data_IF_698999335206
#
_entry.id   IF_698999335206
#
_cell.length_a   1.000
_cell.length_b   1.000
_cell.length_c   1.000
_cell.angle_alpha   90.00
_cell.angle_beta   90.00
_cell.angle_gamma   90.00
#
_symmetry.space_group_name_H-M   'P 1'
#
loop_
_entity.id
_entity.type
_entity.pdbx_description
1 polymer ?
#
# COMPACT_ATOMS: atom_id res chain seq x y z
N UNK A 1 -27.58 4.74 -12.00
CA UNK A 1 -26.42 5.48 -12.03
C UNK A 1 -25.12 4.63 -13.24
N UNK A 2 -24.47 5.32 -13.96
CA UNK A 2 -23.38 4.43 -14.16
C UNK A 2 -22.11 4.40 -13.15
N UNK A 3 -21.66 3.12 -12.97
CA UNK A 3 -20.71 3.35 -12.37
C UNK A 3 -19.39 3.91 -12.64
N UNK A 4 -18.44 4.50 -11.84
CA UNK A 4 -17.21 4.93 -12.08
C UNK A 4 -16.11 4.05 -11.62
N UNK A 5 -15.21 3.60 -13.14
CA UNK A 5 -14.60 2.51 -12.42
C UNK A 5 -13.23 3.32 -11.92
N UNK A 6 -12.60 3.41 -10.89
CA UNK A 6 -11.54 4.08 -9.75
C UNK A 6 -10.53 3.50 -10.59
N UNK A 7 -9.95 3.63 -12.10
CA UNK A 7 -8.53 2.75 -12.51
C UNK A 7 -7.49 3.58 -11.66
N UNK A 8 -6.77 2.76 -11.59
CA UNK A 8 -5.48 2.92 -10.73
C UNK A 8 -4.12 3.51 -11.83
N UNK A 9 -4.24 3.77 -13.05
CA UNK A 9 -3.70 4.42 -14.10
C UNK A 9 -3.76 5.66 -14.22
N UNK A 10 -4.90 6.27 -14.44
CA UNK A 10 -4.78 8.06 -13.68
C UNK A 10 -4.24 8.66 -12.76
N UNK A 11 -4.23 7.83 -11.78
CA UNK A 11 -4.42 8.18 -10.66
C UNK A 11 -2.00 8.55 -10.74
N UNK A 12 -1.77 7.08 -11.31
CA UNK A 12 -0.64 6.37 -11.40
C UNK A 12 0.56 8.02 -12.05
N UNK A 13 -0.11 8.08 -13.53
CA UNK A 13 0.33 8.83 -14.22
C UNK A 13 0.64 10.07 -13.48
N UNK A 14 -0.20 11.05 -13.05
CA UNK A 14 0.01 11.83 -12.27
C UNK A 14 1.26 12.19 -11.24
N UNK A 15 1.51 10.90 -10.38
CA UNK A 15 2.42 10.60 -9.64
C UNK A 15 3.88 10.05 -10.00
N UNK A 16 3.81 9.66 -11.28
CA UNK A 16 4.89 9.28 -12.09
C UNK A 16 5.56 10.76 -12.51
N UNK A 17 4.87 11.88 -13.11
CA UNK A 17 4.97 12.48 -13.93
C UNK A 17 6.07 13.62 -12.49
N UNK A 18 5.47 13.71 -11.22
CA UNK A 18 5.75 14.10 -10.21
C UNK A 18 7.42 13.77 -9.58
N UNK A 19 7.22 12.70 -9.73
CA UNK A 19 8.43 12.00 -9.21
C UNK A 19 9.51 11.80 -10.32
N UNK A 20 9.48 11.68 -11.37
CA UNK A 20 10.26 11.73 -12.50
C UNK A 20 11.27 13.31 -12.06
N UNK A 21 10.57 14.12 -12.33
CA UNK A 21 10.89 15.82 -12.26
C UNK A 21 11.87 15.60 -10.96
N UNK A 22 11.16 15.36 -9.47
CA UNK A 22 12.64 15.20 -8.32
C UNK A 22 13.45 14.13 -8.88
N UNK A 23 13.61 13.12 -9.28
CA UNK A 23 14.53 12.50 -9.76
C UNK A 23 15.81 13.02 -10.62
N UNK A 24 15.14 13.31 -11.59
CA UNK A 24 16.17 14.44 -12.29
C UNK A 24 16.53 15.94 -12.08
N UNK A 25 15.86 16.30 -11.05
CA UNK A 25 16.57 17.11 -10.13
C UNK A 25 17.46 16.89 -9.12
N UNK A 26 17.12 15.56 -8.54
CA UNK A 26 18.39 15.35 -7.64
C UNK A 26 19.50 14.84 -8.50
N UNK A 27 19.37 13.88 -9.62
CA UNK A 27 20.56 14.28 -10.68
C UNK A 27 21.34 15.18 -10.86
N UNK A 28 20.45 16.21 -11.18
CA UNK A 28 21.49 17.76 -11.54
C UNK A 28 22.22 18.15 -10.30
N UNK A 29 22.38 17.49 -9.40
CA UNK A 29 23.13 17.53 -7.95
C UNK A 29 24.07 16.04 -7.67
N UNK A 30 24.39 15.21 -8.35
CA UNK A 30 25.14 14.91 -8.42
C UNK A 30 24.67 13.46 -7.30
N UNK A 31 23.10 13.53 -6.83
CA UNK A 31 22.71 12.43 -6.21
C UNK A 31 21.19 11.40 -6.95
N UNK A 32 22.10 10.21 -6.61
CA UNK A 32 21.18 9.17 -7.21
C UNK A 32 20.01 8.43 -6.66
N UNK A 33 18.69 8.45 -6.79
CA UNK A 33 17.98 8.17 -6.16
C UNK A 33 17.90 6.59 -5.63
N UNK A 34 18.45 5.67 -5.06
CA UNK A 34 18.54 4.55 -4.70
C UNK A 34 17.54 3.95 -3.53
N UNK A 35 16.75 2.61 -4.11
CA UNK A 35 16.08 1.77 -3.65
C UNK A 35 16.70 0.84 -3.15
N UNK A 36 16.59 0.26 -1.60
CA UNK A 36 17.64 -0.70 -1.57
C UNK A 36 16.02 -1.90 -1.50
N UNK A 37 16.30 -2.80 -2.17
CA UNK A 37 14.90 -4.00 -1.71
C UNK A 37 15.91 -5.57 -1.23
N UNK A 38 15.57 -5.39 0.23
CA UNK A 38 15.99 -6.52 1.11
C UNK A 38 15.21 -8.05 0.76
N UNK A 39 15.17 -8.99 -0.05
CA UNK A 39 14.30 -10.50 0.08
C UNK A 39 15.04 -11.15 0.77
N UNK A 40 14.36 -11.84 1.61
CA UNK A 40 14.75 -13.19 1.77
C UNK A 40 13.96 -14.64 2.20
N UNK A 41 14.52 -15.33 1.26
CA UNK A 41 13.65 -16.50 0.83
C UNK A 41 13.15 -16.49 -0.40
N UNK A 42 12.51 -17.19 -1.09
CA UNK A 42 12.13 -17.96 -2.42
C UNK A 42 10.60 -17.77 -2.87
N UNK A 43 9.93 -16.98 -1.84
CA UNK A 43 8.64 -17.01 -2.13
C UNK A 43 8.49 -16.01 -3.37
N UNK A 44 7.77 -16.53 -4.37
CA UNK A 44 7.61 -16.35 -5.78
C UNK A 44 6.76 -14.78 -6.10
N UNK A 45 6.04 -14.46 -5.20
CA UNK A 45 4.97 -12.86 -5.23
C UNK A 45 6.07 -12.24 -5.07
N UNK A 46 6.75 -12.21 -4.11
CA UNK A 46 8.25 -11.03 -3.37
C UNK A 46 8.84 -10.67 -4.83
N UNK A 47 9.50 -12.14 -5.28
CA UNK A 47 10.03 -11.73 -6.78
C UNK A 47 9.59 -11.31 -7.63
N UNK A 48 8.39 -11.28 -7.98
CA UNK A 48 7.32 -10.95 -8.89
C UNK A 48 7.93 -9.10 -8.47
N UNK A 49 7.45 -9.11 -7.11
CA UNK A 49 7.14 -7.65 -6.97
C UNK A 49 8.01 -6.93 -6.58
N UNK A 50 9.33 -7.43 -6.45
CA UNK A 50 10.88 -7.11 -6.58
C UNK A 50 10.96 -6.39 -7.86
N UNK A 51 10.75 -7.53 -8.92
CA UNK A 51 11.39 -7.23 -9.92
C UNK A 51 10.39 -5.96 -10.80
N UNK A 52 8.92 -5.64 -10.43
CA UNK A 52 8.18 -4.41 -10.72
C UNK A 52 8.79 -3.32 -10.22
N UNK A 53 9.22 -3.12 -8.87
CA UNK A 53 9.52 -2.20 -8.34
C UNK A 53 11.27 -1.41 -8.99
N UNK A 54 12.18 -2.71 -9.26
CA UNK A 54 13.08 -2.50 -9.74
C UNK A 54 13.31 -1.88 -11.70
N UNK A 55 12.04 -2.74 -11.79
CA UNK A 55 11.83 -1.98 -13.28
C UNK A 55 11.56 -0.55 -13.14
N UNK A 56 10.67 -0.32 -12.13
CA UNK A 56 9.90 1.27 -12.36
C UNK A 56 10.50 2.17 -11.55
N UNK A 57 11.53 1.98 -10.85
CA UNK A 57 12.47 2.73 -10.08
C UNK A 57 13.57 3.37 -11.42
N UNK A 58 14.24 2.14 -12.15
CA UNK A 58 14.91 2.49 -13.32
C UNK A 58 14.32 3.61 -14.69
N UNK A 59 12.94 2.98 -14.77
CA UNK A 59 11.85 3.89 -15.85
C UNK A 59 11.73 5.39 -15.43
N UNK A 60 12.30 5.53 -14.13
CA UNK A 60 11.96 6.92 -13.52
C UNK A 60 13.20 7.51 -13.48
N UNK A 61 13.99 6.82 -13.62
CA UNK A 61 15.82 7.42 -14.02
C UNK A 61 16.62 7.54 -12.53
N UNK A 62 16.17 6.20 -11.68
CA UNK A 62 16.47 6.04 -10.19
C UNK A 62 17.43 5.02 -10.81
N UNK A 63 18.15 4.41 -9.27
CA UNK A 63 18.34 3.36 -9.51
C UNK A 63 18.12 2.34 -8.60
N UNK A 64 18.10 0.76 -8.10
CA UNK A 64 17.83 -0.39 -7.57
C UNK A 64 19.10 -1.12 -7.07
N UNK A 65 19.33 -1.22 -5.89
CA UNK A 65 20.04 -2.04 -4.82
C UNK A 65 19.61 -3.47 -4.33
N UNK A 66 19.31 -4.62 -5.15
CA UNK A 66 18.44 -6.08 -4.62
C UNK A 66 19.31 -7.08 -3.40
N UNK A 67 19.33 -6.41 -2.39
CA UNK A 67 20.08 -8.03 -1.43
C UNK A 67 19.06 -8.62 -1.42
N UNK A 68 19.17 -10.04 -2.18
CA UNK A 68 19.06 -11.50 -1.41
C UNK A 68 19.64 -12.41 -0.52
N UNK A 69 19.04 -13.08 0.42
CA UNK A 69 19.26 -13.59 1.42
C UNK A 69 18.58 -15.18 1.31
N UNK A 70 19.58 -15.74 1.84
CA UNK A 70 18.74 -18.03 1.66
C UNK A 70 17.52 -17.84 2.68
N UNK A 71 16.80 -18.47 2.13
CA UNK A 71 15.61 -18.57 3.54
C UNK A 71 15.92 -19.13 4.89
N UNK A 72 16.95 -19.37 4.89
CA UNK A 72 17.32 -19.90 6.72
C UNK A 72 18.39 -19.17 7.13
N UNK A 73 18.54 -17.59 6.76
CA UNK A 73 19.47 -16.45 7.13
C UNK A 73 18.76 -16.05 8.31
N UNK A 74 19.45 -15.98 9.63
CA UNK A 74 19.44 -15.68 10.92
C UNK A 74 18.51 -14.58 10.42
N UNK A 75 17.78 -13.77 12.00
CA UNK A 75 17.11 -12.36 11.71
C UNK A 75 18.26 -11.78 12.11
N UNK A 76 18.98 -11.95 13.12
CA UNK A 76 20.44 -11.11 13.41
C UNK A 76 21.30 -10.54 12.64
N UNK A 77 21.56 -11.40 11.22
CA UNK A 77 22.35 -11.22 10.23
C UNK A 77 21.25 -10.25 9.21
N UNK A 78 19.72 -10.42 8.89
CA UNK A 78 19.16 -9.33 8.44
C UNK A 78 19.31 -8.34 8.47
N UNK A 79 18.86 -7.87 10.06
CA UNK A 79 19.29 -6.87 11.20
C UNK A 79 20.58 -6.30 10.45
N UNK A 80 21.59 -6.91 10.72
CA UNK A 80 22.31 -6.41 10.36
C UNK A 80 23.00 -5.59 9.17
N UNK A 81 22.42 -6.54 8.01
CA UNK A 81 22.08 -5.80 6.72
C UNK A 81 21.54 -4.46 6.59
N UNK A 82 20.33 -4.62 7.21
CA UNK A 82 19.42 -3.30 7.26
C UNK A 82 20.29 -2.27 7.87
N UNK A 83 20.88 -2.49 8.91
CA UNK A 83 21.95 -1.49 9.84
C UNK A 83 23.31 -0.84 8.59
N UNK A 84 23.49 -2.04 7.84
CA UNK A 84 24.73 -1.39 6.81
C UNK A 84 23.96 -0.88 5.86
N UNK A 85 22.45 -0.36 5.41
CA UNK A 85 22.16 -0.29 4.82
C UNK A 85 21.44 1.42 5.35
N UNK A 86 20.91 1.48 6.65
CA UNK A 86 21.08 2.75 6.81
C UNK A 86 21.81 3.82 6.74
N UNK A 87 23.17 3.23 7.41
CA UNK A 87 24.45 3.83 7.27
C UNK A 87 25.17 4.38 6.11
N UNK A 88 24.42 3.51 4.80
CA UNK A 88 24.99 3.98 3.52
C UNK A 88 24.37 5.40 3.11
N UNK A 89 24.91 6.36 2.68
CA UNK A 89 24.22 7.16 1.80
C UNK A 89 24.43 7.34 0.52
N UNK A 90 24.47 6.41 0.06
CA UNK A 90 24.11 6.29 -1.66
C UNK A 90 22.78 5.51 -1.61
N UNK A 91 21.76 4.95 0.09
CA UNK A 91 20.64 4.44 -0.44
C UNK A 91 19.42 5.60 0.07
N UNK A 92 18.61 5.83 -0.77
CA UNK A 92 17.59 6.88 0.17
C UNK A 92 16.35 6.58 0.51
N UNK A 93 16.80 4.80 0.19
CA UNK A 93 15.09 4.14 0.71
C UNK A 93 15.51 2.77 1.18
N UNK A 94 15.00 1.69 2.09
CA UNK A 94 14.96 0.74 2.28
C UNK A 94 13.29 0.00 2.24
N UNK A 95 13.43 -0.87 1.61
CA UNK A 95 12.30 -1.87 1.14
C UNK A 95 12.69 -3.56 1.83
N UNK A 96 12.17 -3.84 2.79
CA UNK A 96 12.18 -5.46 3.10
C UNK A 96 10.80 -5.51 2.65
N UNK A 97 11.41 -6.52 1.71
CA UNK A 97 9.92 -7.86 1.07
C UNK A 97 9.29 -8.57 2.11
N UNK A 98 7.83 -8.57 2.14
CA UNK A 98 7.11 -9.43 2.73
C UNK A 98 6.42 -10.42 2.07
N UNK A 99 5.95 -11.35 2.50
CA UNK A 99 6.25 -12.14 3.85
C UNK A 99 7.74 -12.24 4.12
N UNK A 100 8.37 -12.46 5.06
CA UNK A 100 9.59 -13.41 5.69
C UNK A 100 9.52 -14.54 6.50
N UNK A 101 10.52 -15.26 6.20
CA UNK A 101 10.67 -17.07 6.76
C UNK A 101 9.74 -16.95 8.17
N UNK A 102 9.26 -17.95 8.76
CA UNK A 102 8.63 -17.65 9.76
C UNK A 102 9.54 -17.87 11.23
N UNK A 103 10.90 -17.77 11.08
CA UNK A 103 11.48 -17.49 12.16
C UNK A 103 11.94 -16.17 12.31
N UNK A 104 11.91 -15.07 11.41
CA UNK A 104 12.49 -13.68 11.74
C UNK A 104 10.98 -12.93 11.92
N UNK A 105 11.23 -12.33 12.54
CA UNK A 105 9.99 -11.62 13.54
C UNK A 105 10.06 -10.06 12.64
N UNK A 106 9.06 -9.68 11.21
CA UNK A 106 8.63 -8.85 10.82
C UNK A 106 8.88 -7.62 11.26
N UNK A 107 7.78 -7.83 12.75
CA UNK A 107 8.07 -6.43 13.43
C UNK A 107 9.69 -5.92 14.02
N UNK A 108 10.47 -6.80 14.19
CA UNK A 108 12.08 -6.79 14.19
C UNK A 108 12.43 -5.96 13.39
N UNK A 109 12.24 -6.67 11.98
CA UNK A 109 12.90 -6.12 10.42
C UNK A 109 12.83 -4.67 10.76
N UNK A 110 11.17 -4.42 10.47
CA UNK A 110 10.65 -3.39 9.98
C UNK A 110 11.30 -2.18 11.04
N UNK A 111 11.80 -2.11 12.40
CA UNK A 111 11.62 -1.46 13.50
C UNK A 111 13.47 -1.23 13.16
N UNK A 112 13.92 -2.07 12.80
CA UNK A 112 15.54 -1.86 12.33
C UNK A 112 15.75 -1.15 11.03
N UNK A 113 14.61 -0.85 9.93
CA UNK A 113 14.93 0.43 9.08
C UNK A 113 15.08 1.78 9.85
N UNK A 114 15.81 2.71 9.74
CA UNK A 114 15.86 3.97 10.00
C UNK A 114 14.50 4.53 9.48
N UNK A 115 13.82 5.46 10.32
CA UNK A 115 12.86 6.31 9.72
C UNK A 115 12.57 7.13 8.50
N UNK A 116 13.59 7.70 8.13
CA UNK A 116 14.51 8.14 7.12
C UNK A 116 14.50 7.70 5.83
N UNK A 117 14.28 6.08 6.04
CA UNK A 117 14.66 5.49 4.66
C UNK A 117 14.01 4.49 4.75
N UNK A 118 12.75 4.55 5.70
CA UNK A 118 11.62 3.51 5.50
C UNK A 118 10.81 4.07 4.12
N UNK A 119 10.21 3.23 3.29
CA UNK A 119 9.32 3.27 2.87
C UNK A 119 8.19 3.24 2.60
N UNK A 120 7.63 2.11 3.22
CA UNK A 120 6.56 1.02 3.42
C UNK A 120 5.97 1.52 4.78
N UNK A 121 6.69 2.40 5.49
CA UNK A 121 6.07 2.37 6.98
C UNK A 121 5.90 1.64 8.24
N UNK A 122 7.31 0.42 8.08
CA UNK A 122 7.59 -0.26 8.99
C UNK A 122 7.45 -0.10 10.46
N UNK A 123 8.51 0.87 10.68
CA UNK A 123 9.07 1.27 11.72
C UNK A 123 8.24 1.99 12.47
N UNK A 124 8.04 1.64 13.65
CA UNK A 124 7.23 2.10 14.95
C UNK A 124 7.00 3.58 15.12
N UNK A 125 8.12 4.31 14.68
CA UNK A 125 8.48 5.75 15.16
C UNK A 125 7.64 6.28 13.69
N UNK A 126 7.53 5.91 12.47
CA UNK A 126 6.91 6.65 11.68
C UNK A 126 5.26 6.20 11.30
N UNK A 127 4.78 4.69 12.12
CA UNK A 127 3.65 4.73 12.16
C UNK A 127 3.17 5.52 13.59
N UNK A 128 3.69 5.52 14.50
CA UNK A 128 3.20 6.40 15.59
C UNK A 128 2.77 7.89 14.82
N UNK A 129 3.67 8.57 13.87
CA UNK A 129 4.04 9.76 13.52
C UNK A 129 2.30 9.43 12.75
N UNK A 130 2.24 8.75 11.70
CA UNK A 130 1.17 8.42 11.08
C UNK A 130 -0.55 8.99 12.16
N UNK A 131 -0.30 7.98 12.87
CA UNK A 131 -1.35 8.14 13.93
C UNK A 131 -1.96 9.25 14.69
N UNK A 132 -0.62 10.04 14.77
CA UNK A 132 -0.44 11.54 15.77
C UNK A 132 -0.86 12.58 14.76
N UNK A 133 -1.29 12.22 13.55
CA UNK A 133 -1.52 13.38 12.10
C UNK A 133 0.25 14.17 12.31
N UNK A 134 1.36 13.46 13.05
CA UNK A 134 2.62 13.85 12.34
C UNK A 134 3.08 13.81 10.94
N UNK A 135 2.69 13.08 10.25
CA UNK A 135 3.39 12.38 9.05
C UNK A 135 2.00 12.32 7.86
N UNK A 136 2.60 12.52 7.20
CA UNK A 136 1.39 12.14 5.90
C UNK A 136 2.17 10.89 4.88
N UNK A 137 3.50 9.99 5.40
CA UNK A 137 3.97 9.22 4.51
C UNK A 137 3.61 8.09 5.55
N UNK A 138 1.93 7.44 5.03
CA UNK A 138 2.03 6.04 5.63
C UNK A 138 2.08 5.04 4.92
N UNK A 139 1.77 4.14 5.10
CA UNK A 139 2.35 2.33 4.64
C UNK A 139 1.97 3.08 2.67
N UNK A 140 2.25 2.62 2.02
CA UNK A 140 2.23 2.57 0.55
C UNK A 140 0.68 2.61 0.43
N UNK A 141 0.24 1.10 0.47
CA UNK A 141 -0.87 1.04 0.25
C UNK A 141 -2.62 1.58 0.31
N UNK A 142 -2.18 2.35 2.18
CA UNK A 142 -3.44 3.23 2.38
C UNK A 142 -3.13 4.71 1.63
N UNK A 143 -1.76 5.51 1.56
CA UNK A 143 -2.14 6.05 0.40
C UNK A 143 -2.39 5.75 -0.60
N UNK A 144 -2.09 4.96 -1.30
CA UNK A 144 -2.70 4.62 -2.85
C UNK A 144 -4.43 4.64 -2.70
N UNK A 145 -4.66 4.03 -1.24
CA UNK A 145 -6.55 4.46 -1.28
C UNK A 145 -6.70 5.59 -1.54
N UNK A 146 -5.96 6.41 -0.31
CA UNK A 146 -6.03 8.04 -0.18
C UNK A 146 -6.17 8.97 -1.28
N UNK A 147 -4.78 8.32 -2.42
CA UNK A 147 -4.49 9.45 -3.82
C UNK A 147 -5.46 9.21 -4.60
N UNK A 148 -6.41 7.54 -4.86
CA UNK A 148 -7.42 7.29 -5.92
C UNK A 148 -8.71 7.74 -5.00
N UNK A 149 -8.95 7.79 -3.95
CA UNK A 149 -10.47 8.84 -3.47
C UNK A 149 -10.32 10.21 -3.99
N UNK A 150 -9.19 10.64 -3.76
CA UNK A 150 -9.29 11.78 -4.15
C UNK A 150 -9.01 12.34 -5.44
N UNK A 151 -8.51 11.67 -6.24
CA UNK A 151 -8.12 11.79 -7.73
C UNK A 151 -9.64 11.92 -8.37
N UNK A 152 -10.48 10.90 -7.86
CA UNK A 152 -11.81 10.50 -8.01
C UNK A 152 -13.12 11.85 -7.96
N UNK A 153 -12.58 12.44 -7.00
CA UNK A 153 -13.11 13.65 -5.83
C UNK A 153 -14.14 12.99 -5.18
N UNK A 154 -13.49 11.55 -4.24
CA UNK A 154 -14.80 10.89 -3.77
C UNK A 154 -14.54 11.79 -1.89
N UNK A 155 -15.92 12.62 -1.41
CA UNK A 155 -15.98 12.97 -0.96
C UNK A 155 -15.52 12.45 0.83
N UNK A 156 -14.90 12.57 1.91
CA UNK A 156 -14.79 11.74 2.84
C UNK A 156 -15.16 12.49 4.03
N UNK A 157 -15.28 13.70 4.00
CA UNK A 157 -16.14 14.36 5.60
C UNK A 157 -17.78 13.84 5.49
N UNK A 158 -17.52 13.84 7.03
CA UNK A 158 -18.80 13.24 7.18
C UNK A 158 -19.73 11.73 6.87
N UNK A 159 -18.98 11.11 6.15
CA UNK A 159 -18.97 9.93 5.66
C UNK A 159 -18.71 8.52 6.36
N UNK A 160 -19.67 7.61 6.75
CA UNK A 160 -19.55 6.29 7.19
C UNK A 160 -18.59 5.24 6.35
N UNK A 161 -17.50 5.17 6.50
CA UNK A 161 -16.57 4.40 6.24
C UNK A 161 -16.27 3.06 7.09
N UNK A 162 -16.40 2.18 6.06
CA UNK A 162 -16.06 0.40 6.88
C UNK A 162 -15.18 -0.19 5.81
N UNK A 163 -14.09 -0.10 7.18
CA UNK A 163 -12.57 -0.87 6.40
C UNK A 163 -12.84 -2.18 6.96
N UNK A 164 -12.64 -3.11 5.83
CA UNK A 164 -13.09 -4.83 6.36
C UNK A 164 -11.33 -5.32 6.29
N UNK A 165 -10.51 -5.27 7.45
CA UNK A 165 -9.79 -5.47 7.44
C UNK A 165 -8.97 -4.78 9.08
N UNK A 166 -7.43 -5.48 9.23
CA UNK A 166 -7.21 -4.79 10.60
C UNK A 166 -5.42 -5.02 10.60
N UNK A 167 -4.53 -5.27 9.42
CA UNK A 167 -3.22 -5.45 9.40
C UNK A 167 -2.62 -4.06 9.79
N UNK A 168 -1.49 -4.18 10.00
CA UNK A 168 -0.78 -3.31 10.91
C UNK A 168 -0.01 -2.06 9.22
N UNK A 169 -0.62 -3.14 8.07
CA UNK A 169 0.48 -2.55 6.96
C UNK A 169 -1.03 -2.32 5.94
N UNK A 170 -2.16 -2.70 5.98
CA UNK A 170 -3.20 -1.69 5.63
C UNK A 170 -4.44 -1.11 6.26
N UNK A 171 -5.28 -2.16 6.80
CA UNK A 171 -6.76 -1.90 7.46
C UNK A 171 -6.22 -0.72 8.88
N UNK A 172 -5.57 -1.05 9.42
CA UNK A 172 -5.28 0.11 10.33
C UNK A 172 -4.99 1.62 9.93
N UNK A 173 -3.97 1.70 9.07
CA UNK A 173 -3.31 3.08 8.57
C UNK A 173 -4.14 3.50 7.57
N UNK A 174 -4.90 2.85 6.79
CA UNK A 174 -5.95 3.24 5.98
C UNK A 174 -7.14 3.95 7.16
N UNK A 175 -7.23 3.38 7.73
CA UNK A 175 -8.54 4.03 8.80
C UNK A 175 -8.25 5.30 9.45
N UNK A 176 -6.71 5.22 9.99
CA UNK A 176 -6.53 6.23 10.34
C UNK A 176 -6.45 7.53 9.91
N UNK A 177 -5.81 7.59 8.25
CA UNK A 177 -5.81 8.48 7.01
C UNK A 177 -7.08 9.26 6.68
N UNK A 178 -7.97 8.12 7.01
CA UNK A 178 -10.04 8.29 6.79
C UNK A 178 -10.38 8.84 7.77
N UNK A 179 -9.98 8.87 8.75
CA UNK A 179 -10.57 9.31 10.19
C UNK A 179 -9.72 11.04 10.23
N UNK A 180 -8.46 11.24 9.69
CA UNK A 180 -7.73 12.52 9.77
C UNK A 180 -8.17 13.48 8.23
N UNK A 181 -9.43 12.70 7.36
CA UNK A 181 -10.33 13.67 6.85
C UNK A 181 -11.63 13.99 6.90
N UNK A 182 -12.30 13.37 8.32
CA UNK A 182 -13.02 13.78 8.61
C UNK A 182 -14.37 12.76 8.78
N UNK A 183 -14.01 11.67 8.39
CA UNK A 183 -14.82 10.61 8.19
C UNK A 183 -15.07 9.88 9.47
N UNK A 184 -16.15 9.41 9.66
CA UNK A 184 -16.82 8.36 11.08
C UNK A 184 -15.94 6.71 10.13
N UNK A 185 -15.32 6.06 10.82
CA UNK A 185 -14.76 4.84 10.58
C UNK A 185 -14.95 3.79 11.37
N UNK A 186 -15.44 2.80 11.10
CA UNK A 186 -15.59 1.25 11.48
C UNK A 186 -14.58 0.39 10.93
N UNK A 187 -14.23 -0.17 12.04
CA UNK A 187 -13.04 -1.63 11.46
C UNK A 187 -13.66 -2.94 11.86
N UNK A 188 -14.17 -3.03 10.56
CA UNK A 188 -14.38 -5.02 10.83
C UNK A 188 -13.06 -6.14 10.19
N UNK A 189 -13.87 -7.13 11.21
CA UNK A 189 -12.69 -7.87 11.05
C UNK A 189 -13.35 -9.44 11.49
N UNK A 190 -12.62 -10.71 11.40
CA UNK A 190 -13.15 -11.98 11.55
C UNK A 190 -13.71 -12.32 12.99
N UNK A 191 -13.98 -11.31 13.54
CA UNK A 191 -14.71 -11.54 14.62
C UNK A 191 -15.78 -10.66 14.86
N UNK A 192 -16.18 -9.59 13.48
CA UNK A 192 -17.11 -8.86 13.71
C UNK A 192 -18.22 -9.50 13.63
N UNK A 193 -19.31 -9.70 14.07
CA UNK A 193 -20.77 -9.72 14.30
C UNK A 193 -21.51 -9.45 13.14
N UNK A 194 -22.65 -9.62 12.46
CA UNK A 194 -23.21 -9.04 11.67
C UNK A 194 -22.35 -7.74 10.60
N UNK A 195 -21.83 -8.28 9.77
CA UNK A 195 -20.79 -7.69 9.03
C UNK A 195 -21.88 -7.34 7.57
N UNK A 196 -22.88 -8.18 6.78
CA UNK A 196 -23.43 -7.55 6.20
C UNK A 196 -24.30 -6.48 6.39
N UNK A 197 -24.63 -5.98 7.84
CA UNK A 197 -25.56 -4.84 8.09
C UNK A 197 -25.02 -3.61 8.57
N UNK A 198 -23.62 -3.82 8.67
CA UNK A 198 -22.69 -2.81 9.07
C UNK A 198 -22.24 -2.28 7.43
N UNK A 199 -22.22 -3.06 6.65
CA UNK A 199 -21.78 -3.04 5.04
C UNK A 199 -22.82 -2.11 4.70
N UNK A 200 -24.32 -2.35 4.86
CA UNK A 200 -25.30 -1.52 4.13
C UNK A 200 -25.20 -0.48 4.56
N UNK A 201 -24.92 0.07 5.35
CA UNK A 201 -25.14 1.38 6.12
C UNK A 201 -23.80 2.42 5.79
N UNK A 202 -22.37 1.62 5.00
CA UNK A 202 -21.14 2.66 4.55
C UNK A 202 -21.54 3.01 3.45
N UNK A 203 -21.14 4.47 3.36
CA UNK A 203 -21.21 4.93 2.27
C UNK A 203 -19.53 4.83 1.52
N UNK A 204 -19.46 4.46 1.65
CA UNK A 204 -17.69 3.51 1.38
C UNK A 204 -17.24 2.67 2.09
N UNK A 205 -16.64 1.75 1.38
CA UNK A 205 -16.09 0.32 1.70
C UNK A 205 -14.53 0.32 1.00
N UNK A 206 -14.05 0.23 2.13
CA UNK A 206 -12.19 -0.37 1.94
C UNK A 206 -11.90 -2.09 2.56
N UNK A 207 -12.02 -2.91 1.23
CA UNK A 207 -12.10 -4.51 1.89
C UNK A 207 -10.28 -4.57 1.48
N UNK A 208 -9.57 -5.26 2.15
CA UNK A 208 -8.61 -5.13 2.87
C UNK A 208 -8.10 -6.91 3.42
N UNK A 209 -8.87 -7.91 3.14
CA UNK A 209 -9.37 -8.79 4.09
C UNK A 209 -8.08 -10.25 3.46
N UNK A 210 -7.72 -10.26 1.96
CA UNK A 210 -6.90 -11.13 1.27
C UNK A 210 -8.12 -12.53 1.06
N UNK A 211 -9.28 -12.29 0.71
CA UNK A 211 -10.34 -13.31 0.20
C UNK A 211 -11.07 -12.92 -0.97
N UNK A 212 -10.29 -13.93 -2.24
CA UNK A 212 -11.11 -13.44 -3.12
C UNK A 212 -12.86 -13.50 -3.33
N UNK A 213 -13.21 -12.03 -3.39
CA UNK A 213 -14.83 -12.14 -3.79
C UNK A 213 -15.66 -12.16 -2.62
N UNK A 214 -14.88 -11.57 -1.03
CA UNK A 214 -15.38 -11.72 0.00
C UNK A 214 -17.05 -10.97 0.38
N UNK A 215 -16.58 -9.34 -0.41
CA UNK A 215 -18.01 -9.18 -0.20
C UNK A 215 -18.66 -8.53 -1.50
N UNK A 216 -19.81 -9.45 -0.96
CA UNK A 216 -21.04 -9.55 -1.91
C UNK A 216 -22.18 -8.72 -2.56
N UNK A 217 -22.83 -8.43 -3.26
CA UNK A 217 -24.28 -7.52 -3.74
C UNK A 217 -24.86 -7.42 -3.19
N UNK A 218 -25.25 -8.19 -2.12
CA UNK A 218 -26.27 -8.27 -1.18
C UNK A 218 -26.01 -7.89 0.11
N UNK A 219 -24.42 -7.42 0.46
CA UNK A 219 -23.96 -7.25 1.54
C UNK A 219 -24.02 -5.48 1.41
N UNK A 220 -24.32 -4.65 0.62
CA UNK A 220 -23.38 -3.24 -0.26
C UNK A 220 -25.21 -2.54 -0.47
N UNK A 221 -25.11 -1.87 0.27
CA UNK A 221 -26.34 -0.80 -0.36
C UNK A 221 -25.75 -0.08 -2.26
N UNK A 222 -26.90 0.49 -2.35
CA UNK A 222 -27.08 1.47 -3.87
C UNK A 222 -26.38 2.24 -3.51
N UNK A 223 -25.03 3.09 -4.52
CA UNK A 223 -24.75 4.33 -4.53
C UNK A 223 -23.22 3.86 -3.75
N UNK A 224 -22.85 2.70 -3.06
CA UNK A 224 -21.72 2.63 -2.50
C UNK A 224 -20.38 2.82 -3.11
N UNK A 225 -19.54 3.62 -2.29
CA UNK A 225 -18.26 3.32 -3.02
C UNK A 225 -17.57 2.31 -2.62
N UNK A 226 -16.71 1.54 -3.70
CA UNK A 226 -15.75 0.37 -3.55
C UNK A 226 -14.29 0.68 -2.88
N UNK A 227 -13.99 0.78 -2.69
CA UNK A 227 -11.89 0.45 -2.38
C UNK A 227 -11.64 -0.84 -2.47
N UNK A 228 -11.43 -1.64 -3.40
CA UNK A 228 -11.05 -3.30 -3.37
C UNK A 228 -9.31 -2.81 -3.33
N UNK A 229 -8.77 -3.78 -2.21
CA UNK A 229 -7.35 -3.47 -1.96
C UNK A 229 -6.86 -5.04 -1.86
N UNK A 230 -7.79 -6.16 -2.49
CA UNK A 230 -7.32 -7.32 -1.99
C UNK A 230 -6.79 -8.06 -3.53
N UNK A 231 -6.17 -8.58 -3.58
CA UNK A 231 -5.17 -9.42 -4.82
C UNK A 231 -5.02 -10.87 -4.18
N UNK A 232 -5.99 -11.55 -4.83
CA UNK A 232 -5.54 -13.09 -4.42
C UNK A 232 -5.39 -14.01 -6.85
N UNK A 233 -4.92 -14.87 -6.30
CA UNK A 233 -4.90 -15.70 -7.40
C UNK A 233 -6.12 -16.81 -7.46
N UNK A 234 -6.72 -16.72 -8.17
CA UNK A 234 -7.97 -17.55 -8.56
C UNK A 234 -7.87 -18.28 -10.31
N UNK A 235 -7.54 -19.87 -9.98
CA UNK A 235 -7.33 -20.31 -12.02
C UNK A 235 -6.80 -19.41 -12.28
N UNK A 236 -5.77 -18.86 -12.08
CA UNK A 236 -4.25 -17.95 -12.58
C UNK A 236 -4.72 -16.79 -13.02
N UNK A 237 -6.31 -15.91 -12.43
CA UNK A 237 -6.26 -14.82 -12.31
C UNK A 237 -6.43 -13.91 -11.38
N UNK A 238 -6.00 -12.68 -11.28
CA UNK A 238 -6.34 -11.64 -10.71
C UNK A 238 -7.34 -11.52 -10.11
N UNK A 239 -7.86 -11.76 -8.98
CA UNK A 239 -9.61 -11.29 -8.71
C UNK A 239 -9.06 -10.54 -6.81
N UNK A 240 -10.13 -9.47 -6.88
CA UNK A 240 -10.75 -8.52 -5.69
C UNK A 240 -10.70 -9.44 -4.66
N UNK A 241 -11.19 -9.06 -3.35
CA UNK A 241 -11.78 -8.79 -2.13
C UNK A 241 -13.11 -8.85 -2.36
N UNK A 242 -13.56 -8.11 -3.54
CA UNK A 242 -15.13 -7.78 -3.56
C UNK A 242 -15.32 -8.79 -5.11
N UNK A 243 -16.36 -8.69 -4.72
CA UNK A 243 -17.32 -9.70 -6.21
C UNK A 243 -17.60 -8.43 -7.39
N UNK A 244 -16.83 -8.99 -8.06
CA UNK A 244 -17.13 -7.52 -9.57
C UNK A 244 -18.54 -7.22 -9.35
N UNK A 245 -19.54 -7.99 -9.16
CA UNK A 245 -20.94 -8.07 -9.28
C UNK A 245 -21.54 -6.82 -8.24
N UNK A 246 -20.71 -6.33 -7.55
CA UNK A 246 -20.86 -5.14 -6.41
C UNK A 246 -20.79 -3.99 -7.37
N UNK A 247 -20.34 -4.22 -8.51
CA UNK A 247 -20.25 -2.68 -9.17
C UNK A 247 -21.40 -2.22 -9.84
N UNK A 248 -22.03 -3.29 -10.15
CA UNK A 248 -23.67 -2.87 -10.53
C UNK A 248 -24.73 -1.94 -10.05
N UNK A 249 -24.25 -1.69 -8.25
CA UNK A 249 -24.90 -1.35 -7.08
C UNK A 249 -24.09 -0.37 -6.55
N UNK A 250 -22.44 -0.21 -7.20
CA UNK A 250 -21.80 0.60 -6.89
C UNK A 250 -21.45 2.19 -7.75
N UNK A 251 -21.52 3.15 -7.07
CA UNK A 251 -21.06 4.85 -7.64
C UNK A 251 -19.98 4.70 -8.22
N UNK A 252 -18.53 4.10 -7.28
CA UNK A 252 -17.50 4.09 -7.54
C UNK A 252 -16.58 2.92 -7.56
N UNK A 253 -16.22 2.42 -8.24
CA UNK A 253 -15.20 1.01 -7.85
C UNK A 253 -14.16 0.75 -8.38
N UNK A 254 -13.24 0.39 -7.64
CA UNK A 254 -11.38 0.10 -7.90
C UNK A 254 -11.70 -1.42 -8.80
N UNK A 255 -11.17 -1.34 -9.91
CA UNK A 255 -11.17 -2.67 -10.44
C UNK A 255 -10.01 -3.73 -9.94
N UNK A 256 -9.99 -4.84 -9.95
CA UNK A 256 -8.61 -5.35 -9.88
C UNK A 256 -9.03 -6.85 -10.91
N UNK A 257 -7.70 -6.68 -11.67
CA UNK A 257 -6.29 -6.10 -11.56
C UNK A 257 -6.79 -4.24 -11.87
N UNK A 258 -5.79 -3.58 -11.86
CA UNK A 258 -5.63 -2.09 -12.41
C UNK A 258 -6.44 -1.52 -11.57
N UNK A 259 -6.59 -1.78 -10.32
CA UNK A 259 -6.99 -0.56 -9.52
C UNK A 259 -5.84 0.19 -8.41
N UNK A 260 -6.14 -0.17 -7.33
CA UNK A 260 -5.15 0.44 -5.85
C UNK A 260 -3.54 -0.23 -6.25
N UNK A 261 -3.64 -1.28 -6.85
CA UNK A 261 -1.88 -1.64 -6.69
C UNK A 261 -1.24 -1.27 -7.62
N UNK A 262 -1.74 -0.74 -8.63
CA UNK A 262 -1.08 0.21 -9.74
C UNK A 262 -0.44 1.71 -9.19
N UNK A 263 -1.39 2.08 -7.99
CA UNK A 263 -0.98 3.32 -6.96
C UNK A 263 0.12 3.06 -6.23
N UNK A 264 -0.17 1.96 -5.57
CA UNK A 264 0.61 1.54 -4.71
C UNK A 264 2.01 1.42 -4.96
N UNK A 265 2.32 1.15 -5.80
CA UNK A 265 3.90 1.22 -6.58
C UNK A 265 4.35 2.73 -6.74
N UNK A 266 3.72 3.32 -6.83
CA UNK A 266 4.30 4.97 -7.00
C UNK A 266 4.05 5.52 -6.05
N UNK A 267 3.52 4.94 -4.60
CA UNK A 267 3.88 5.19 -3.60
C UNK A 267 4.80 5.43 -2.92
N UNK A 268 5.16 3.80 -3.14
CA UNK A 268 7.09 3.07 -3.15
C UNK A 268 8.21 4.95 -3.12
N UNK A 269 7.70 4.74 -4.74
CA UNK A 269 8.72 5.72 -5.67
C UNK A 269 8.75 7.08 -4.92
N UNK A 270 7.42 7.63 -4.69
CA UNK A 270 6.50 8.88 -3.99
C UNK A 270 8.07 8.93 -2.77
N UNK A 271 7.07 8.07 -2.03
CA UNK A 271 8.48 8.06 -0.52
C UNK A 271 10.08 7.96 -0.63
N UNK A 272 10.23 7.69 -1.75
CA UNK A 272 12.01 7.93 -2.26
C UNK A 272 11.96 9.53 -2.71
N UNK A 273 11.69 9.73 -2.96
CA UNK A 273 11.79 11.30 -2.76
C UNK A 273 10.58 12.23 -2.51
N UNK A 274 10.54 12.12 -1.18
CA UNK A 274 9.74 12.89 0.18
C UNK A 274 10.95 14.04 0.82
N UNK A 275 12.18 14.02 0.29
CA UNK A 275 13.28 14.55 0.78
C UNK A 275 13.99 15.46 0.00
N UNK A 276 13.77 15.43 -1.30
CA UNK A 276 14.29 15.58 -2.57
C UNK A 276 13.08 17.04 -2.64
#
# INVERSE_FOLDING_TARGET
METVLMRGKPVADVYREAIAKKIAVAKQHDLVVTLAILVVGDDPASHVYKDRLVKLIESLGGAAKVITCPADTPEEEVISIIKKLNRNRYVTGIMPMMPMPKHINSDNVGAAVSPNKDVDCLNPQNIGDVFMGRSRFAACTPRACMATLAHYGIELEGKNVVVIGRSNVVGKPVSVLLLQKNATVTICHSRTSNLPEILKQADIIVAAVGKACFVKPEMVKEGVVIVDVGINAVDGKLVGDVDPAVAEKASAFTPVPGGIGVVSNMMVMECLTRHI
#
